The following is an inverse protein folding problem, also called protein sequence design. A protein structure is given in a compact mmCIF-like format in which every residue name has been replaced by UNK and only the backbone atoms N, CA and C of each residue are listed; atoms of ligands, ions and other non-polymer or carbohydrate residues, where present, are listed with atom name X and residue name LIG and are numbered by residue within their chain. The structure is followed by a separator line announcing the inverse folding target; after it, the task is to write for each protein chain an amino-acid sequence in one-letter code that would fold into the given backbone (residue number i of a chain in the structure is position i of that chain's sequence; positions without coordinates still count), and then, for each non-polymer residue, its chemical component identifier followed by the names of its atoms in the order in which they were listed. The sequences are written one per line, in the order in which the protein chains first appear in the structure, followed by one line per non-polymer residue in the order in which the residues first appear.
data_IF_811019059061
#
_entry.id   IF_811019059061
#
_cell.length_a   1.000
_cell.length_b   1.000
_cell.length_c   1.000
_cell.angle_alpha   90.00
_cell.angle_beta   90.00
_cell.angle_gamma   90.00
#
_symmetry.space_group_name_H-M   'P 1'
#
loop_
_entity.id
_entity.type
_entity.pdbx_description
1 polymer ?
#
# COMPACT_ATOMS: atom_id res chain seq x y z
N UNK A 1 12.95 13.36 -0.30
CA UNK A 1 11.48 13.52 -1.37
C UNK A 1 10.88 13.05 -0.93
N UNK A 2 9.77 13.27 -0.27
CA UNK A 2 8.50 12.72 0.19
C UNK A 2 7.71 13.05 -0.42
N UNK A 3 7.22 11.88 -0.77
CA UNK A 3 5.99 11.19 -1.40
C UNK A 3 4.73 11.40 0.04
N UNK A 4 3.69 12.19 -1.23
CA UNK A 4 2.51 11.90 -0.16
C UNK A 4 1.40 10.41 -0.60
N UNK A 5 0.81 10.39 0.24
CA UNK A 5 -0.02 9.34 0.17
C UNK A 5 -1.90 9.86 -0.07
N UNK A 6 -2.12 9.16 -1.24
CA UNK A 6 -3.59 9.41 -1.68
C UNK A 6 -4.26 8.05 -1.91
N UNK A 7 -5.87 8.10 -1.23
CA UNK A 7 -6.07 7.19 -1.50
C UNK A 7 -7.43 7.46 -2.48
N UNK A 8 -7.80 6.60 -3.55
CA UNK A 8 -8.46 6.74 -4.38
C UNK A 8 -9.96 6.55 -3.69
N UNK A 9 -11.44 7.13 -4.25
CA UNK A 9 -12.81 6.77 -3.40
C UNK A 9 -12.95 5.57 -3.37
N UNK A 10 -12.49 4.79 -3.93
CA UNK A 10 -12.71 3.15 -4.09
C UNK A 10 -11.80 1.90 -2.91
N UNK A 11 -10.55 2.77 -2.67
CA UNK A 11 -9.29 2.32 -2.10
C UNK A 11 -9.92 2.84 -0.81
N UNK A 12 -10.29 3.94 -0.60
CA UNK A 12 -10.62 4.57 0.92
C UNK A 12 -12.08 3.42 1.83
N UNK A 13 -13.32 3.47 0.78
CA UNK A 13 -13.78 2.48 1.00
C UNK A 13 -13.75 1.23 1.55
N UNK A 14 -12.99 0.67 1.02
CA UNK A 14 -12.45 -0.27 0.90
C UNK A 14 -11.60 -0.40 2.27
N UNK A 15 -10.84 0.46 2.55
CA UNK A 15 -9.83 0.50 3.58
C UNK A 15 -10.55 0.60 4.69
N UNK A 16 -11.78 1.48 4.86
CA UNK A 16 -12.21 1.52 5.94
C UNK A 16 -13.30 0.30 6.20
N UNK A 17 -13.16 -0.73 5.57
CA UNK A 17 -14.20 -1.91 6.05
C UNK A 17 -13.07 -2.90 7.06
N UNK A 18 -12.02 -2.58 6.93
CA UNK A 18 -10.65 -3.62 7.75
C UNK A 18 -11.27 -3.29 8.86
N UNK A 19 -10.47 -4.21 9.72
CA UNK A 19 -10.40 -4.78 10.90
C UNK A 19 -9.42 -3.79 11.45
N UNK A 20 -9.68 -2.69 12.53
CA UNK A 20 -8.84 -1.80 13.21
C UNK A 20 -7.67 -1.78 12.98
N UNK A 21 -7.25 -3.04 12.98
CA UNK A 21 -5.59 -4.08 13.63
C UNK A 21 -5.06 -4.28 12.42
N UNK A 22 -6.08 -4.72 11.37
CA UNK A 22 -5.02 -4.62 9.46
C UNK A 22 -5.17 -3.23 9.30
N UNK A 23 -5.60 -2.18 9.59
CA UNK A 23 -5.44 -0.63 8.79
C UNK A 23 -4.37 -0.53 9.44
N UNK A 24 -4.39 -1.05 11.30
CA UNK A 24 -3.20 -0.12 11.97
C UNK A 24 -1.76 -0.68 10.84
N UNK A 25 -1.78 -2.27 10.45
CA UNK A 25 -0.84 -2.70 9.86
C UNK A 25 -0.18 -2.52 8.48
N UNK A 26 -1.59 -1.69 7.90
CA UNK A 26 -0.88 -1.39 6.67
C UNK A 26 -0.67 0.34 6.76
N UNK A 27 -1.37 1.02 7.49
CA UNK A 27 -1.23 2.62 7.85
C UNK A 27 0.78 2.62 8.14
N UNK A 28 1.10 1.47 8.73
CA UNK A 28 2.61 1.78 9.65
C UNK A 28 3.29 1.14 8.29
N UNK A 29 3.10 0.40 7.69
CA UNK A 29 4.17 -0.06 6.06
C UNK A 29 3.92 0.88 4.96
N UNK A 30 2.24 1.37 4.84
CA UNK A 30 2.61 2.83 3.84
C UNK A 30 3.44 3.78 4.54
N UNK A 31 3.89 4.88 5.71
CA UNK A 31 4.30 5.57 6.16
C UNK A 31 5.98 5.21 6.24
N UNK A 32 6.38 3.96 5.97
CA UNK A 32 7.71 3.22 5.96
C UNK A 32 7.92 4.05 4.45
N UNK A 33 6.78 3.35 3.33
CA UNK A 33 7.24 3.31 1.97
C UNK A 33 7.52 4.64 1.76
N UNK A 34 6.99 5.84 1.89
CA UNK A 34 6.97 7.11 1.68
C UNK A 34 8.13 7.78 1.75
N UNK A 35 9.42 7.06 2.21
CA UNK A 35 10.63 7.43 2.22
C UNK A 35 11.16 7.09 0.71
N UNK A 36 10.47 5.43 0.38
CA UNK A 36 11.52 5.18 -0.52
C UNK A 36 10.12 4.56 -1.13
N UNK A 37 9.15 4.18 -2.16
CA UNK A 37 8.19 4.13 -2.66
C UNK A 37 8.60 2.63 -3.39
N UNK A 38 9.74 3.44 -4.37
CA UNK A 38 9.99 2.60 -5.80
C UNK A 38 10.42 1.19 -4.92
N UNK A 39 10.27 0.29 -4.54
CA UNK A 39 10.85 -1.41 -4.15
C UNK A 39 10.85 -1.89 -5.07
N UNK A 40 11.48 -2.49 -5.78
CA UNK A 40 11.97 -3.49 -6.97
C UNK A 40 11.15 -4.98 -6.74
N UNK A 41 11.59 -5.74 -5.92
CA UNK A 41 10.77 -6.46 -5.11
C UNK A 41 9.48 -6.69 -5.21
N UNK A 42 8.87 -6.01 -4.34
CA UNK A 42 7.35 -5.13 -4.69
C UNK A 42 6.27 -5.21 -5.99
N UNK A 43 7.50 -4.76 -6.60
CA UNK A 43 7.28 -4.16 -8.07
C UNK A 43 5.72 -5.04 -8.49
N UNK A 44 4.96 -5.48 -9.45
CA UNK A 44 3.34 -5.71 -10.19
C UNK A 44 4.48 -5.89 -11.50
N UNK A 45 4.65 -7.66 -11.84
CA UNK A 45 5.12 -7.85 -13.01
C UNK A 45 4.17 -6.94 -14.40
N UNK A 46 4.78 -6.41 -15.25
CA UNK A 46 4.08 -6.01 -16.44
C UNK A 46 3.47 -4.74 -16.29
N UNK A 47 3.86 -4.29 -15.06
CA UNK A 47 2.88 -2.81 -14.88
C UNK A 47 3.93 -1.57 -14.81
N UNK A 48 3.84 -0.25 -14.94
CA UNK A 48 4.27 0.98 -15.09
C UNK A 48 4.10 1.42 -13.00
N UNK A 49 5.28 1.41 -12.33
CA UNK A 49 5.19 1.96 -11.13
C UNK A 49 3.84 1.25 -9.96
N UNK A 50 3.29 0.43 -10.52
CA UNK A 50 2.75 -0.34 -9.36
C UNK A 50 3.26 -1.12 -8.89
N UNK A 51 2.93 -1.34 -7.08
CA UNK A 51 3.90 -2.32 -6.51
C UNK A 51 2.87 -2.65 -5.65
N UNK A 52 2.95 -3.61 -4.36
CA UNK A 52 2.13 -4.83 -3.60
C UNK A 52 2.66 -4.69 -2.18
N UNK A 53 1.49 -4.26 -1.10
CA UNK A 53 2.31 -5.11 0.05
C UNK A 53 1.47 -5.82 0.20
N UNK A 54 2.47 -6.79 1.46
CA UNK A 54 1.77 -7.81 1.66
C UNK A 54 1.84 -8.05 3.10
N UNK A 55 0.74 -8.99 3.95
CA UNK A 55 0.09 -8.75 5.26
C UNK A 55 0.06 -10.60 4.93
N UNK A 56 1.33 -11.12 4.75
CA UNK A 56 1.08 -12.71 4.95
C UNK A 56 0.22 -13.44 5.89
N UNK A 57 0.37 -13.25 7.29
CA UNK A 57 -0.18 -13.45 7.94
C UNK A 57 -1.78 -13.39 8.51
N UNK A 58 -2.20 -12.31 7.91
CA UNK A 58 -3.94 -12.07 7.45
C UNK A 58 -4.35 -11.96 6.34
N UNK A 59 -3.21 -12.17 4.89
CA UNK A 59 -3.86 -13.02 3.78
C UNK A 59 -4.30 -11.57 3.33
N UNK A 60 -4.12 -10.39 3.35
CA UNK A 60 -3.92 -8.94 2.95
C UNK A 60 -3.17 -8.92 1.62
N UNK A 61 -3.86 -8.13 0.96
CA UNK A 61 -2.62 -7.83 -0.11
C UNK A 61 -3.31 -6.15 -0.68
N UNK A 62 -2.12 -4.89 -0.16
CA UNK A 62 -2.88 -3.91 -0.65
C UNK A 62 -1.59 -3.35 -1.63
N UNK A 63 -2.19 -2.79 -2.67
CA UNK A 63 -1.75 -1.90 -4.27
C UNK A 63 -1.65 -0.70 -3.77
N UNK A 64 -0.53 -0.13 -4.54
CA UNK A 64 -0.17 1.02 -4.75
C UNK A 64 0.55 1.47 -5.51
N UNK A 65 0.43 2.73 -6.59
CA UNK A 65 0.83 3.25 -7.45
C UNK A 65 1.96 4.68 -7.03
N UNK A 66 3.02 4.26 -7.55
CA UNK A 66 3.95 5.89 -7.34
C UNK A 66 3.86 6.80 -8.63
N UNK A 67 3.14 7.99 -8.69
CA UNK A 67 3.20 8.85 -9.70
C UNK A 67 4.30 10.34 -9.53
#
# INVERSE_FOLDING_TARGET
MSYELEFSKTALKKFDKLNPQIAEQFIRKLEAILDNPKIPKNKLRGSVDLYKIKLKSAGYRLLYQVK
#
